data_IF_212316623749
#
_entry.id   IF_212316623749
#
_cell.length_a   1.000
_cell.length_b   1.000
_cell.length_c   1.000
_cell.angle_alpha   90.00
_cell.angle_beta   90.00
_cell.angle_gamma   90.00
#
_symmetry.space_group_name_H-M   'P 1'
#
loop_
_entity.id
_entity.type
_entity.pdbx_description
1 polymer ?
#
# COMPACT_ATOMS: atom_id res chain seq x y z
N UNK A 1 15.29 -8.95 0.53
CA UNK A 1 15.45 -7.98 0.10
C UNK A 1 13.52 -7.54 0.60
N UNK A 2 13.22 -5.86 0.32
CA UNK A 2 11.80 -5.69 0.09
C UNK A 2 11.30 -4.40 0.36
N UNK A 3 10.18 -3.93 0.58
CA UNK A 3 10.00 -2.39 1.17
C UNK A 3 9.66 -2.46 2.30
N UNK A 4 10.16 -3.24 3.29
CA UNK A 4 10.29 -3.02 4.95
C UNK A 4 12.07 -3.27 4.83
N UNK A 5 12.62 -3.41 4.21
CA UNK A 5 14.30 -3.24 3.96
C UNK A 5 14.00 -1.58 3.77
N UNK A 6 13.86 -1.39 2.66
CA UNK A 6 13.42 0.80 2.26
C UNK A 6 13.83 1.22 3.42
N UNK A 7 12.00 0.53 4.92
CA UNK A 7 11.48 1.09 5.65
C UNK A 7 12.50 1.48 6.58
N UNK A 8 13.16 0.46 6.92
CA UNK A 8 14.27 0.28 8.03
C UNK A 8 15.69 0.62 7.31
N UNK A 9 15.79 1.23 6.22
CA UNK A 9 17.21 1.53 5.54
C UNK A 9 17.09 3.50 5.84
N UNK A 10 15.51 3.69 5.92
CA UNK A 10 15.16 5.00 6.41
C UNK A 10 14.85 5.46 8.30
N UNK A 11 14.85 4.17 8.72
CA UNK A 11 15.12 4.10 10.39
C UNK A 11 15.73 5.71 11.29
N UNK A 12 16.86 5.78 10.89
CA UNK A 12 17.94 6.97 12.13
C UNK A 12 17.23 8.62 11.45
N UNK A 13 16.36 8.10 10.21
CA UNK A 13 16.19 9.69 9.60
C UNK A 13 14.68 9.51 10.56
N UNK A 14 13.96 9.22 10.76
CA UNK A 14 12.19 9.04 11.35
C UNK A 14 12.35 9.33 12.72
N UNK A 15 11.96 10.68 13.35
CA UNK A 15 11.96 11.21 14.80
C UNK A 15 10.12 11.60 14.76
N UNK A 16 9.28 11.63 13.91
CA UNK A 16 8.30 11.92 13.78
C UNK A 16 6.92 11.11 12.98
N UNK A 17 5.64 11.44 13.44
CA UNK A 17 4.89 10.69 12.17
C UNK A 17 5.22 10.95 10.76
N UNK A 18 5.30 9.74 10.20
CA UNK A 18 5.82 9.50 8.80
C UNK A 18 4.43 9.40 7.89
N UNK A 19 4.90 9.29 6.71
CA UNK A 19 4.27 8.75 5.70
C UNK A 19 5.57 8.19 4.85
N UNK A 20 4.96 6.14 4.50
CA UNK A 20 5.84 5.97 3.01
C UNK A 20 4.93 5.83 1.83
N UNK A 21 5.45 6.21 0.62
CA UNK A 21 4.67 5.87 -0.88
C UNK A 21 5.70 5.53 -1.66
N UNK A 22 4.93 5.29 -2.82
CA UNK A 22 6.48 4.71 -4.06
C UNK A 22 6.86 6.22 -4.42
N UNK A 23 7.94 6.48 -4.97
CA UNK A 23 8.26 7.32 -5.62
C UNK A 23 8.15 7.79 -7.67
N UNK A 24 7.04 6.66 -7.92
CA UNK A 24 6.91 6.77 -9.01
C UNK A 24 5.30 7.10 -9.38
N UNK A 25 4.39 6.97 -8.31
CA UNK A 25 3.05 7.08 -7.94
C UNK A 25 2.42 8.29 -7.61
N UNK A 26 1.31 8.74 -8.56
CA UNK A 26 0.55 10.23 -8.37
C UNK A 26 -0.41 9.44 -7.46
N UNK A 27 -0.95 9.96 -6.74
CA UNK A 27 -1.94 9.24 -5.47
C UNK A 27 -3.62 9.87 -5.43
N UNK A 28 -2.96 11.44 -5.76
CA UNK A 28 -3.90 12.58 -5.42
C UNK A 28 -4.05 13.45 -4.12
N UNK A 29 -4.59 14.26 -4.50
CA UNK A 29 -4.72 15.51 -3.06
C UNK A 29 -5.66 14.75 -1.70
N UNK A 30 -6.54 14.25 -1.97
CA UNK A 30 -7.65 13.45 -0.93
C UNK A 30 -6.77 12.44 -0.41
N UNK A 31 -6.31 11.70 -0.79
CA UNK A 31 -5.64 10.17 -0.16
C UNK A 31 -4.54 10.73 0.48
N UNK A 32 -4.04 11.76 -0.26
CA UNK A 32 -2.55 12.11 1.54
C UNK A 32 -3.38 13.01 2.32
N UNK A 33 -4.48 14.13 2.03
CA UNK A 33 -5.12 14.73 2.96
C UNK A 33 -5.60 14.10 3.92
N UNK A 34 -6.02 12.42 3.94
CA UNK A 34 -6.82 11.39 4.48
C UNK A 34 -6.00 11.39 5.46
N UNK A 35 -4.48 10.50 5.47
CA UNK A 35 -3.25 9.59 5.81
C UNK A 35 -2.99 11.26 6.37
N UNK A 36 -2.53 12.53 5.65
CA UNK A 36 -2.26 13.26 6.70
C UNK A 36 -2.94 14.24 8.36
N UNK A 37 -4.26 13.73 8.21
CA UNK A 37 -4.93 14.07 8.96
C UNK A 37 -5.11 12.93 9.79
N UNK A 38 -5.06 11.72 9.55
CA UNK A 38 -5.31 10.44 10.50
C UNK A 38 -3.95 10.30 11.53
N UNK A 39 -2.67 10.36 11.08
CA UNK A 39 -1.52 10.41 11.73
C UNK A 39 -0.96 11.66 12.76
N UNK A 40 -1.77 12.58 12.32
CA UNK A 40 -1.57 14.03 13.33
C UNK A 40 -2.60 13.91 14.36
N UNK A 41 -3.75 13.06 14.25
CA UNK A 41 -4.65 13.10 15.23
C UNK A 41 -4.96 11.42 16.40
N UNK A 42 -4.56 10.53 15.46
CA UNK A 42 -4.44 9.22 16.02
C UNK A 42 -2.68 8.80 15.66
N UNK A 43 -2.67 7.78 16.97
CA UNK A 43 -1.24 6.92 16.67
C UNK A 43 -1.54 5.43 16.72
N UNK A 44 -2.34 5.40 15.43
CA UNK A 44 -2.74 4.04 14.46
C UNK A 44 -1.91 4.16 13.29
N UNK A 45 -2.13 3.12 12.78
CA UNK A 45 -1.67 3.35 11.29
C UNK A 45 -2.81 3.58 10.62
N UNK A 46 -2.43 3.95 9.18
CA UNK A 46 -3.55 4.22 8.01
C UNK A 46 -3.09 3.76 6.67
N UNK A 47 -3.91 3.36 6.20
CA UNK A 47 -3.63 3.60 4.43
C UNK A 47 -4.76 4.23 3.95
N UNK A 48 -5.25 4.61 2.64
CA UNK A 48 -5.85 4.68 1.74
C UNK A 48 -6.50 3.28 0.88
N UNK A 49 -8.00 3.39 0.75
CA UNK A 49 -7.97 1.67 -0.38
C UNK A 49 -8.62 2.61 -1.90
N UNK A 50 -8.20 2.03 -3.03
CA UNK A 50 -8.69 2.58 -4.51
C UNK A 50 -9.43 1.08 -4.54
N UNK A 51 -10.72 1.47 -5.39
CA UNK A 51 -11.40 0.02 -5.92
C UNK A 51 -10.36 -0.10 -7.03
N UNK A 52 -10.16 -1.58 -7.15
CA UNK A 52 -9.59 -2.55 -8.05
C UNK A 52 -9.67 -1.80 -9.48
N UNK A 53 -10.92 -1.82 -9.78
CA UNK A 53 -11.00 -1.46 -10.88
C UNK A 53 -10.35 -0.15 -11.34
N UNK A 54 -10.09 0.57 -10.66
CA UNK A 54 -9.45 1.99 -10.93
C UNK A 54 -7.80 1.70 -10.78
N UNK A 55 -7.36 0.67 -10.11
CA UNK A 55 -6.05 0.93 -10.18
C UNK A 55 -5.45 -0.89 -11.09
N UNK A 56 -6.08 -1.15 -11.75
CA UNK A 56 -5.39 -2.26 -12.81
C UNK A 56 -5.69 -0.75 -14.48
N UNK A 57 -4.41 -1.44 -15.05
CA UNK A 57 -4.21 -0.86 -16.19
C UNK A 57 -4.84 -1.27 -17.29
N UNK A 58 -5.24 -0.45 -18.09
CA UNK A 58 -5.49 -0.76 -19.56
C UNK A 58 -5.14 -1.86 -20.48
N UNK A 59 -4.21 -2.35 -19.79
CA UNK A 59 -3.31 -3.13 -20.48
C UNK A 59 -2.07 -4.05 -19.92
N UNK A 60 -1.86 -5.41 -19.94
CA UNK A 60 -0.99 -6.33 -19.16
C UNK A 60 -1.13 -6.16 -17.58
N UNK A 61 -0.50 -6.56 -16.56
CA UNK A 61 -0.79 -7.32 -15.62
C UNK A 61 0.54 -6.34 -14.80
N UNK A 62 -0.28 -6.82 -13.32
CA UNK A 62 0.34 -5.84 -12.52
C UNK A 62 -0.02 -6.28 -10.84
N UNK A 63 0.54 -6.10 -9.91
CA UNK A 63 0.48 -7.01 -8.61
C UNK A 63 -0.14 -6.05 -7.91
N UNK A 64 -0.91 -6.34 -7.13
CA UNK A 64 -2.17 -5.55 -6.49
C UNK A 64 -2.11 -5.67 -4.65
N UNK A 65 -2.00 -5.44 -3.85
CA UNK A 65 -2.38 -5.69 -2.42
C UNK A 65 -3.84 -5.64 -2.30
N UNK A 66 -5.17 -6.91 -2.27
CA UNK A 66 -6.43 -6.49 -1.93
C UNK A 66 -6.42 -6.27 -0.88
N UNK A 67 -7.40 -5.47 -0.43
CA UNK A 67 -7.93 -4.94 1.46
C UNK A 67 -9.01 -5.54 1.73
N UNK A 68 -8.87 -6.07 3.25
CA UNK A 68 -10.06 -6.69 3.38
C UNK A 68 -10.30 -5.55 4.77
N UNK A 69 -11.62 -5.45 5.25
CA UNK A 69 -11.83 -4.72 6.47
C UNK A 69 -13.00 -4.88 7.08
N UNK A 70 -13.14 -4.76 8.57
CA UNK A 70 -14.51 -5.21 9.35
C UNK A 70 -14.46 -3.37 9.65
N UNK A 71 -16.10 -2.49 9.48
CA UNK A 71 -16.28 -1.12 9.29
C UNK A 71 -14.80 -0.45 8.66
N UNK A 72 -13.70 0.07 9.27
CA UNK A 72 -12.45 0.75 8.99
C UNK A 72 -11.58 0.20 9.30
N UNK A 73 -11.41 -0.42 9.79
CA UNK A 73 -10.21 -1.55 10.61
C UNK A 73 -9.54 -2.74 9.60
N UNK A 74 -8.58 -2.63 9.21
CA UNK A 74 -8.03 -3.46 8.31
C UNK A 74 -8.18 -5.02 9.20
N UNK A 75 -8.77 -5.99 8.51
CA UNK A 75 -8.21 -7.13 9.09
C UNK A 75 -7.48 -8.10 8.12
N UNK A 76 -7.28 -7.39 6.68
CA UNK A 76 -6.12 -8.72 5.97
C UNK A 76 -5.82 -7.93 4.69
N UNK A 77 -4.61 -7.76 4.69
CA UNK A 77 -4.35 -7.28 3.33
C UNK A 77 -3.49 -8.69 2.21
N UNK A 78 -3.42 -9.24 1.08
CA UNK A 78 -3.17 -10.29 0.31
C UNK A 78 -2.48 -9.32 -1.08
N UNK A 79 -1.32 -9.75 -0.96
CA UNK A 79 -0.60 -9.78 -2.26
C UNK A 79 -1.08 -10.58 -3.74
N UNK A 80 -1.87 -10.08 -4.87
CA UNK A 80 -2.34 -10.55 -6.00
C UNK A 80 -1.17 -10.18 -6.69
N UNK A 81 -0.76 -11.24 -7.63
CA UNK A 81 0.14 -11.64 -8.35
C UNK A 81 -0.33 -11.51 -9.89
N UNK A 82 0.20 -10.70 -10.82
CA UNK A 82 -0.12 -11.49 -12.30
C UNK A 82 -1.54 -10.81 -12.86
N UNK A 83 -2.37 -9.57 -11.92
CA UNK A 83 -3.91 -9.37 -12.09
C UNK A 83 -3.95 -8.47 -13.18
N UNK A 84 -5.31 -8.55 -14.12
CA UNK A 84 -5.45 -7.97 -14.59
C UNK A 84 -7.07 -7.48 -15.02
N UNK A 85 -7.75 -6.45 -15.88
CA UNK A 85 -8.86 -6.33 -16.07
C UNK A 85 -9.51 -7.62 -16.35
N UNK A 86 -9.07 -8.31 -16.98
CA UNK A 86 -9.80 -9.54 -17.99
C UNK A 86 -10.32 -10.56 -16.69
N UNK A 87 -9.54 -10.49 -15.08
CA UNK A 87 -9.49 -10.99 -14.39
C UNK A 87 -11.60 -10.92 -13.62
N UNK A 88 -11.29 -8.96 -13.81
CA UNK A 88 -12.88 -8.57 -13.29
C UNK A 88 -13.75 -9.04 -14.50
N UNK A 89 -13.49 -9.01 -15.73
CA UNK A 89 -14.55 -9.48 -17.06
C UNK A 89 -15.09 -10.66 -16.36
N UNK A 90 -14.01 -11.65 -16.78
CA UNK A 90 -14.11 -13.53 -15.82
C UNK A 90 -14.95 -13.84 -14.66
N UNK A 91 -15.15 -12.63 -13.66
CA UNK A 91 -15.77 -12.18 -12.37
C UNK A 91 -15.09 -13.27 -11.48
N UNK A 92 -13.28 -13.19 -11.45
CA UNK A 92 -13.04 -13.53 -10.64
C UNK A 92 -12.44 -12.77 -9.68
N UNK A 93 -12.78 -11.31 -10.06
CA UNK A 93 -12.99 -9.60 -8.74
C UNK A 93 -13.95 -9.14 -9.24
N UNK A 94 -15.01 -8.68 -8.33
CA UNK A 94 -15.50 -7.34 -8.68
C UNK A 94 -15.36 -6.22 -9.21
N UNK A 95 -14.23 -5.79 -8.84
CA UNK A 95 -13.56 -4.60 -9.27
C UNK A 95 -13.89 -3.28 -7.98
N UNK A 96 -14.50 -3.56 -6.82
CA UNK A 96 -15.15 -2.87 -5.69
C UNK A 96 -14.01 -3.38 -4.36
N UNK A 97 -13.42 -4.38 -4.79
CA UNK A 97 -11.95 -4.67 -3.44
C UNK A 97 -11.50 -3.61 -3.43
N UNK A 98 -11.26 -3.26 -1.88
CA UNK A 98 -9.78 -2.26 -1.75
C UNK A 98 -8.90 -2.67 -2.36
N UNK A 99 -7.90 -1.92 -2.54
CA UNK A 99 -6.87 -1.95 -3.09
C UNK A 99 -5.74 -1.28 -2.52
N UNK A 100 -4.83 -1.58 -1.86
CA UNK A 100 -3.65 -1.01 -1.49
C UNK A 100 -2.72 -0.56 -2.66
N UNK A 101 -1.91 0.84 -2.85
CA UNK A 101 -1.57 1.74 -3.79
C UNK A 101 -0.03 1.88 -3.16
N UNK A 102 0.48 1.24 -1.95
CA UNK A 102 1.79 1.12 -1.13
C UNK A 102 1.85 2.70 -0.70
N UNK A 103 0.88 3.60 0.01
CA UNK A 103 1.07 4.44 0.66
C UNK A 103 0.65 4.30 1.70
N UNK A 104 1.19 4.81 3.12
CA UNK A 104 0.95 4.65 4.35
C UNK A 104 0.98 5.61 5.23
N UNK A 105 0.53 6.07 6.14
CA UNK A 105 0.70 6.73 7.55
C UNK A 105 0.63 5.92 8.96
N UNK A 106 2.43 6.08 9.55
CA UNK A 106 2.92 5.50 10.66
C UNK A 106 3.09 6.46 11.92
N UNK A 107 2.87 5.82 12.77
CA UNK A 107 3.55 6.43 13.56
C UNK A 107 5.28 6.39 14.06
N UNK A 108 6.75 6.32 14.49
CA UNK A 108 7.92 6.04 14.71
C UNK A 108 7.90 4.79 15.41
N UNK A 109 6.86 4.16 16.18
CA UNK A 109 6.82 3.15 17.19
C UNK A 109 6.88 1.57 16.15
N UNK A 110 6.06 2.16 14.64
CA UNK A 110 6.03 0.94 13.95
C UNK A 110 7.87 0.16 13.29
N UNK A 111 8.59 1.30 13.73
CA UNK A 111 9.97 1.11 12.84
C UNK A 111 10.78 0.03 14.10
N UNK A 112 9.72 0.00 14.72
CA UNK A 112 10.79 -1.07 16.27
C UNK A 112 10.06 -2.97 15.83
N UNK A 113 8.25 -2.51 15.66
CA UNK A 113 7.64 -3.46 14.97
C UNK A 113 8.49 -4.16 13.51
N UNK A 114 8.56 -3.09 12.48
CA UNK A 114 9.30 -3.24 11.12
C UNK A 114 10.50 -4.63 11.78
N UNK A 115 11.69 -3.92 12.90
CA UNK A 115 12.56 -4.24 12.53
C UNK A 115 12.46 -6.04 12.81
N UNK A 116 11.96 -5.77 14.01
CA UNK A 116 11.74 -7.43 14.81
C UNK A 116 10.95 -8.42 13.75
N UNK A 117 10.05 -8.06 12.67
CA UNK A 117 9.45 -8.73 11.79
C UNK A 117 10.68 -8.79 10.63
N UNK A 118 11.44 -8.47 10.46
CA UNK A 118 12.23 -8.43 9.30
C UNK A 118 13.49 -9.09 9.91
N UNK A 119 13.82 -9.42 11.13
CA UNK A 119 14.86 -9.65 11.63
C UNK A 119 14.47 -11.04 11.77
N UNK A 120 13.41 -11.70 11.82
CA UNK A 120 12.16 -13.03 12.02
C UNK A 120 12.67 -13.10 10.64
N UNK A 121 11.95 -12.44 9.84
CA UNK A 121 11.84 -13.36 8.16
C UNK A 121 12.79 -13.06 7.53
N UNK A 122 14.36 -12.77 7.99
CA UNK A 122 16.01 -12.74 7.19
C UNK A 122 16.37 -14.27 7.65
N UNK A 123 16.02 -14.77 9.23
CA UNK A 123 16.14 -16.33 10.02
C UNK A 123 15.23 -17.28 9.14
N UNK A 124 13.91 -16.75 8.46
CA UNK A 124 13.43 -18.27 8.26
C UNK A 124 13.25 -18.02 6.94
N UNK A 125 14.00 -17.04 5.93
CA UNK A 125 14.08 -16.65 4.33
C UNK A 125 15.79 -17.01 3.92
N UNK A 126 16.71 -16.89 4.69
CA UNK A 126 17.87 -16.99 4.58
C UNK A 126 18.77 -17.74 3.34
N UNK A 127 18.05 -18.53 2.71
CA UNK A 127 18.77 -19.21 1.67
C UNK A 127 17.54 -19.00 0.37
N UNK A 128 16.67 -18.06 0.23
CA UNK A 128 16.21 -17.69 -1.00
C UNK A 128 16.53 -16.37 -1.46
N UNK A 129 17.18 -16.07 -2.60
CA UNK A 129 17.87 -15.12 -2.88
C UNK A 129 16.64 -14.02 -3.69
N UNK A 130 15.34 -14.80 -3.99
CA UNK A 130 14.62 -13.90 -4.73
C UNK A 130 13.51 -13.20 -3.46
N UNK A 131 13.30 -13.33 -2.59
CA UNK A 131 12.47 -13.29 -1.68
C UNK A 131 12.49 -11.91 -1.16
N UNK A 132 10.92 -11.28 -1.18
CA UNK A 132 10.83 -10.19 -0.72
C UNK A 132 9.78 -10.06 0.32
N UNK A 133 10.45 -8.92 1.24
CA UNK A 133 9.65 -8.92 2.17
C UNK A 133 8.56 -7.10 2.47
N UNK A 134 7.58 -7.64 2.05
CA UNK A 134 6.33 -6.79 1.62
C UNK A 134 6.07 -6.01 2.92
N UNK A 135 5.90 -4.68 2.65
CA UNK A 135 5.39 -3.57 3.79
C UNK A 135 3.90 -3.91 4.05
N UNK A 136 3.20 -4.22 3.33
CA UNK A 136 1.73 -4.12 3.11
C UNK A 136 1.19 -5.58 3.77
N UNK A 137 2.39 -6.63 3.62
CA UNK A 137 1.90 -7.67 4.18
C UNK A 137 2.28 -7.91 5.65
N UNK A 138 3.59 -6.92 5.58
CA UNK A 138 4.05 -7.43 7.29
C UNK A 138 2.57 -6.57 8.19
N UNK A 139 1.35 -6.12 7.45
CA UNK A 139 1.04 -4.95 8.38
C UNK A 139 -0.41 -6.40 9.22
N UNK A 140 -0.22 -7.30 8.55
CA UNK A 140 -1.35 -8.33 8.79
C UNK A 140 -0.50 -9.08 10.26
N UNK A 141 0.21 -8.98 10.51
CA UNK A 141 1.05 -9.22 11.98
C UNK A 141 0.80 -8.40 12.94
N UNK A 142 0.23 -6.90 12.73
CA UNK A 142 0.22 -6.07 13.50
C UNK A 142 -0.98 -6.31 14.91
N UNK A 143 -2.27 -6.65 14.35
CA UNK A 143 -3.10 -6.82 15.17
C UNK A 143 -2.54 -8.09 16.03
N UNK A 144 -2.61 -9.11 15.46
CA UNK A 144 -2.39 -10.09 16.47
C UNK A 144 -1.07 -10.17 17.59
N UNK A 145 0.21 -8.94 16.98
CA UNK A 145 1.18 -9.35 17.75
C UNK A 145 0.99 -8.26 18.81
N UNK A 146 0.93 -6.73 18.33
CA UNK A 146 0.97 -5.82 18.90
C UNK A 146 -0.23 -5.42 19.57
N UNK A 147 -1.64 -5.85 19.36
CA UNK A 147 -2.74 -5.63 19.93
C UNK A 147 -3.11 -3.85 19.07
N UNK A 148 -2.36 -3.49 17.85
CA UNK A 148 -2.36 -2.38 17.05
C UNK A 148 -3.29 -2.27 15.96
N UNK A 149 -4.98 -1.80 15.67
CA UNK A 149 -5.08 -1.65 14.63
C UNK A 149 -4.73 -0.67 13.91
N UNK A 150 -4.51 -1.23 12.26
CA UNK A 150 -4.63 -0.54 10.80
C UNK A 150 -5.61 -0.29 10.59
N UNK A 151 -5.95 1.22 9.77
CA UNK A 151 -7.13 2.22 9.25
C UNK A 151 -7.54 2.48 7.94
N UNK A 152 -7.89 1.66 7.50
CA UNK A 152 -8.38 1.75 5.91
C UNK A 152 -9.44 2.49 5.41
N UNK A 153 -8.75 3.83 4.54
CA UNK A 153 -10.33 5.48 4.18
C UNK A 153 -10.13 4.87 3.06
N UNK A 154 -11.70 4.45 2.12
CA UNK A 154 -11.86 4.20 0.93
C UNK A 154 -11.46 6.48 -0.02
N UNK A 155 -10.82 5.90 -0.92
CA UNK A 155 -10.81 7.13 -1.83
C UNK A 155 -11.66 7.00 -2.74
N UNK A 156 -12.71 7.69 -2.90
CA UNK A 156 -13.45 7.61 -3.85
C UNK A 156 -13.60 9.17 -5.24
N UNK A 157 -13.32 9.03 -6.34
CA UNK A 157 -13.58 9.48 -7.41
C UNK A 157 -11.69 10.47 -7.66
N UNK A 158 -10.93 9.49 -6.80
CA UNK A 158 -9.45 9.88 -7.42
C UNK A 158 -9.14 8.54 -8.11
N UNK A 159 -8.14 9.02 -9.11
CA UNK A 159 -7.50 6.99 -10.09
C UNK A 159 -6.27 7.59 -9.53
N UNK A 160 -5.13 7.06 -8.73
CA UNK A 160 -3.74 6.86 -9.10
C UNK A 160 -3.15 6.72 -9.92
N UNK A 161 -2.38 7.44 -10.58
CA UNK A 161 -1.27 7.80 -11.73
C UNK A 161 0.05 7.48 -11.34
N UNK A 162 0.23 5.61 -11.91
CA UNK A 162 1.62 4.97 -11.60
C UNK A 162 2.71 5.06 -13.22
N UNK A 163 3.67 5.35 -12.98
CA UNK A 163 4.60 4.75 -13.95
C UNK A 163 5.22 3.24 -13.86
N UNK A 164 4.53 2.15 -14.60
CA UNK A 164 5.00 1.26 -14.26
C UNK A 164 5.36 1.08 -15.42
N UNK A 165 5.02 1.48 -16.76
CA UNK A 165 5.26 1.07 -18.42
C UNK A 165 6.26 1.77 -18.90
N UNK A 166 7.05 2.45 -19.51
CA UNK A 166 7.42 3.30 -20.43
C UNK A 166 6.23 4.07 -21.22
N UNK A 167 5.62 2.94 -21.77
CA UNK A 167 4.41 3.62 -22.36
C UNK A 167 3.58 4.27 -21.39
N UNK A 168 3.59 3.99 -20.35
CA UNK A 168 2.27 5.17 -19.00
C UNK A 168 3.07 6.41 -19.34
N UNK A 169 3.89 6.80 -19.43
CA UNK A 169 4.24 8.73 -19.52
C UNK A 169 3.57 9.52 -19.75
N UNK A 170 3.24 8.83 -21.30
CA UNK A 170 1.87 9.51 -22.06
C UNK A 170 0.51 9.80 -21.61
N UNK A 171 0.50 8.76 -21.14
CA UNK A 171 -0.80 8.39 -20.34
C UNK A 171 -0.79 9.63 -18.80
N UNK A 172 -0.13 9.23 -18.23
CA UNK A 172 0.43 9.91 -16.99
C UNK A 172 0.13 11.54 -17.16
N UNK A 173 0.81 11.61 -17.79
CA UNK A 173 1.03 13.36 -18.69
C UNK A 173 0.03 14.07 -18.97
N UNK A 174 -0.49 13.14 -19.70
CA UNK A 174 -2.31 13.89 -20.54
C UNK A 174 -3.49 13.45 -19.41
N UNK A 175 -3.44 13.04 -17.70
CA UNK A 175 -4.54 12.57 -17.64
C UNK A 175 -4.04 13.26 -16.04
N UNK A 176 -3.44 14.31 -15.73
CA UNK A 176 -3.22 14.77 -14.06
C UNK A 176 -4.50 15.11 -13.24
N UNK A 177 -5.45 15.54 -14.12
CA UNK A 177 -6.75 15.91 -13.31
C UNK A 177 -7.10 14.57 -12.79
N UNK A 178 -6.96 13.30 -13.02
CA UNK A 178 -7.46 11.93 -12.71
C UNK A 178 -7.37 11.67 -10.98
N UNK A 179 -5.79 12.50 -10.91
CA UNK A 179 -5.63 13.05 -9.65
C UNK A 179 -5.72 14.05 -8.76
N UNK A 180 -6.83 14.58 -9.19
CA UNK A 180 -6.95 16.29 -8.88
C UNK A 180 -6.07 17.14 -8.77
N UNK A 181 -5.55 17.03 -9.30
CA UNK A 181 -4.33 18.28 -10.06
C UNK A 181 -4.60 19.01 -11.39
#
# INVERSE_FOLDING_TARGET
MGTVHALLAAKPHIDAPFIVLNGDTLYGDKALDKVCTHIKYKDTPCMPGYPLRDVLPRSGKVNRAVIRIEGSALTQIVEQYNICMDDINAGKYSGDELTSMNIFGFQPSILDFAQRKFDKWLEDNATEETSEYILSTMLNDLLPEEGVKSFVYGVDNAIPLELTNPEDFAFVRNNLDLVGL
#
